data_IF_963067445366
#
_entry.id   IF_963067445366
#
_cell.length_a   1.000
_cell.length_b   1.000
_cell.length_c   1.000
_cell.angle_alpha   90.00
_cell.angle_beta   90.00
_cell.angle_gamma   90.00
#
_symmetry.space_group_name_H-M   'P 1'
#
loop_
_entity.id
_entity.type
_entity.pdbx_description
1 polymer ?
#
# COMPACT_ATOMS: atom_id res chain seq x y z
N UNK A 1 2.59 30.75 15.59
CA UNK A 1 3.43 30.38 14.12
C UNK A 1 3.82 31.53 13.08
N UNK A 2 4.49 31.08 12.51
CA UNK A 2 4.95 32.36 11.67
C UNK A 2 4.00 32.41 9.98
N UNK A 3 3.22 32.97 10.01
CA UNK A 3 2.36 33.23 8.61
C UNK A 3 3.51 33.63 7.67
N UNK A 4 3.74 32.40 6.47
CA UNK A 4 4.50 32.82 5.62
C UNK A 4 3.92 32.96 4.18
N UNK A 5 4.66 33.76 2.97
CA UNK A 5 3.87 34.14 2.15
C UNK A 5 3.66 32.94 1.05
N UNK A 6 2.46 33.12 -0.10
CA UNK A 6 2.79 31.76 -0.84
C UNK A 6 3.21 32.07 -2.01
N UNK A 7 4.58 30.74 -2.00
CA UNK A 7 5.47 30.66 -3.05
C UNK A 7 4.52 29.96 -4.38
N UNK A 8 5.64 29.67 -5.43
CA UNK A 8 5.24 28.89 -6.49
C UNK A 8 5.78 27.60 -6.34
N UNK A 9 6.57 27.11 -5.46
CA UNK A 9 6.97 25.86 -4.69
C UNK A 9 6.38 25.69 -3.58
N UNK A 10 5.43 26.28 -2.97
CA UNK A 10 4.79 25.72 -1.86
C UNK A 10 4.52 24.25 -2.25
N UNK A 11 3.33 23.74 -2.97
CA UNK A 11 3.56 22.21 -3.17
C UNK A 11 4.20 21.35 -3.23
N UNK A 12 5.64 21.75 -4.03
CA UNK A 12 6.63 20.75 -3.49
C UNK A 12 7.98 20.79 -2.70
N UNK A 13 7.42 21.90 -1.79
CA UNK A 13 7.57 21.45 -0.42
C UNK A 13 6.95 21.18 0.71
N UNK A 14 5.78 21.13 0.30
CA UNK A 14 4.87 20.64 1.27
C UNK A 14 4.86 18.66 1.14
N UNK A 15 4.73 18.55 -0.16
CA UNK A 15 5.10 16.98 -0.40
C UNK A 15 6.34 16.49 -0.05
N UNK A 16 7.27 17.64 -0.13
CA UNK A 16 8.71 17.02 0.66
C UNK A 16 8.59 16.96 1.89
N UNK A 17 7.80 17.23 2.32
CA UNK A 17 7.75 17.56 3.93
C UNK A 17 6.62 16.09 4.43
N UNK A 18 6.16 15.86 3.46
CA UNK A 18 5.34 14.64 3.39
C UNK A 18 5.86 13.00 3.44
N UNK A 19 7.01 13.43 2.02
CA UNK A 19 7.96 12.40 1.91
C UNK A 19 8.80 11.81 3.31
N UNK A 20 9.27 13.09 3.71
CA UNK A 20 10.19 13.23 5.03
C UNK A 20 9.43 12.59 5.88
N UNK A 21 7.75 12.47 6.31
CA UNK A 21 7.27 11.94 7.28
C UNK A 21 6.99 10.66 6.92
N UNK A 22 7.28 10.16 5.81
CA UNK A 22 7.12 8.57 5.52
C UNK A 22 5.70 8.38 4.65
N UNK A 23 5.57 9.21 3.84
CA UNK A 23 4.56 9.03 3.30
C UNK A 23 4.37 6.94 2.45
N UNK A 24 3.14 6.88 2.80
CA UNK A 24 3.32 5.37 2.63
C UNK A 24 2.64 5.27 1.32
N UNK A 25 1.89 6.03 0.36
CA UNK A 25 1.60 6.23 -0.91
C UNK A 25 2.74 6.18 -1.75
N UNK A 26 3.74 7.01 -1.29
CA UNK A 26 4.76 7.34 -2.36
C UNK A 26 5.47 6.09 -2.40
N UNK A 27 6.28 5.64 -1.04
CA UNK A 27 7.08 4.43 -1.37
C UNK A 27 5.92 3.27 -1.78
N UNK A 28 4.67 2.92 -1.78
CA UNK A 28 3.78 2.23 -2.84
C UNK A 28 4.10 2.56 -4.27
N UNK A 29 3.72 3.52 -4.93
CA UNK A 29 4.04 3.65 -5.98
C UNK A 29 5.11 3.81 -6.68
N UNK A 30 6.17 4.08 -5.98
CA UNK A 30 7.93 3.79 -6.10
C UNK A 30 7.96 1.93 -6.54
N UNK A 31 7.55 0.84 -5.63
CA UNK A 31 7.74 -0.13 -6.04
C UNK A 31 7.00 -1.34 -7.05
N UNK A 32 6.18 -0.76 -7.27
CA UNK A 32 4.45 -0.87 -8.21
C UNK A 32 4.64 -0.86 -9.41
N UNK A 33 4.65 -0.93 -10.51
CA UNK A 33 5.47 -1.05 -11.88
C UNK A 33 4.04 -0.98 -11.99
N UNK A 34 3.05 -0.44 -12.42
CA UNK A 34 1.33 0.43 -12.19
C UNK A 34 0.95 -0.52 -13.74
N UNK A 35 2.05 -0.19 -14.85
CA UNK A 35 1.66 -0.32 -16.02
C UNK A 35 1.23 -1.49 -16.37
N UNK A 36 1.47 -2.47 -15.38
CA UNK A 36 1.03 -4.25 -15.37
C UNK A 36 -0.80 -4.67 -15.36
N UNK A 37 -1.05 -3.56 -14.56
CA UNK A 37 -2.88 -3.98 -14.62
C UNK A 37 -3.48 -2.89 -15.99
N UNK A 38 -2.67 -2.22 -16.81
CA UNK A 38 -3.49 -1.76 -17.74
C UNK A 38 -4.02 -2.40 -18.58
N UNK A 39 -3.18 -3.39 -18.91
CA UNK A 39 -3.73 -4.71 -20.17
C UNK A 39 -5.45 -5.59 -19.32
N UNK A 40 -4.90 -5.78 -18.57
CA UNK A 40 -6.05 -6.68 -17.90
C UNK A 40 -6.92 -5.80 -17.55
N UNK A 41 -7.15 -4.44 -16.83
CA UNK A 41 -8.16 -3.30 -16.75
C UNK A 41 -8.63 -2.62 -18.28
N UNK A 42 -7.99 -2.66 -19.35
CA UNK A 42 -8.36 -2.20 -20.55
C UNK A 42 -9.34 -3.14 -21.02
N UNK A 43 -8.76 -4.42 -21.29
CA UNK A 43 -9.17 -5.44 -21.90
C UNK A 43 -10.45 -5.81 -21.18
N UNK A 44 -11.03 -5.45 -19.84
CA UNK A 44 -12.37 -5.47 -19.02
C UNK A 44 -13.57 -3.95 -19.49
N UNK A 45 -12.26 -3.08 -19.50
CA UNK A 45 -13.66 -2.22 -20.33
C UNK A 45 -13.89 -2.20 -21.42
N UNK A 46 -12.92 -2.79 -22.05
CA UNK A 46 -13.39 -2.97 -24.30
C UNK A 46 -14.71 -3.51 -24.00
N UNK A 47 -15.23 -4.30 -23.47
CA UNK A 47 -16.37 -4.99 -23.44
C UNK A 47 -17.60 -4.31 -23.64
N UNK A 48 -17.70 -3.29 -23.23
CA UNK A 48 -18.68 -2.28 -23.25
C UNK A 48 -18.30 -0.48 -23.69
N UNK A 49 -17.46 -0.84 -24.36
CA UNK A 49 -17.04 0.50 -24.96
C UNK A 49 -17.90 0.97 -26.21
N UNK A 50 -18.38 1.91 -25.77
CA UNK A 50 -19.57 2.45 -27.21
C UNK A 50 -19.00 2.81 -28.26
N UNK A 51 -19.73 1.91 -29.09
CA UNK A 51 -18.85 2.26 -30.79
C UNK A 51 -19.38 3.74 -31.07
N UNK A 52 -19.55 4.71 -30.76
CA UNK A 52 -20.18 6.04 -31.79
C UNK A 52 -19.30 7.27 -31.04
N UNK A 53 -17.99 6.69 -30.15
CA UNK A 53 -16.48 7.73 -30.23
C UNK A 53 -17.36 9.21 -29.58
N UNK A 54 -18.86 9.28 -28.83
CA UNK A 54 -19.07 10.57 -28.45
C UNK A 54 -18.98 10.61 -27.18
N UNK A 55 -18.59 11.32 -26.16
CA UNK A 55 -18.22 11.32 -24.72
C UNK A 55 -17.07 12.33 -24.19
N UNK A 56 -17.03 12.35 -23.15
CA UNK A 56 -15.66 13.04 -22.10
C UNK A 56 -14.72 11.79 -22.29
N UNK A 57 -13.20 11.82 -22.67
CA UNK A 57 -12.36 11.40 -22.94
C UNK A 57 -12.06 10.57 -21.33
N UNK A 58 -12.06 8.63 -21.74
CA UNK A 58 -12.55 7.90 -20.59
C UNK A 58 -11.01 8.36 -19.61
N UNK A 59 -11.37 8.20 -18.23
CA UNK A 59 -9.93 8.35 -17.35
C UNK A 59 -9.28 7.16 -17.67
N UNK A 60 -7.73 7.55 -17.50
CA UNK A 60 -6.26 6.83 -17.27
C UNK A 60 -7.04 5.51 -16.54
N UNK A 61 -6.86 4.53 -17.27
CA UNK A 61 -6.84 3.14 -16.62
C UNK A 61 -6.50 2.68 -15.02
N UNK A 62 -5.02 3.14 -15.24
CA UNK A 62 -3.72 3.29 -14.11
C UNK A 62 -4.33 3.95 -13.29
N UNK A 63 -5.09 5.20 -13.34
CA UNK A 63 -5.14 6.35 -12.74
C UNK A 63 -6.74 5.56 -11.71
N UNK A 64 -7.41 4.89 -12.90
CA UNK A 64 -8.70 4.40 -12.24
C UNK A 64 -8.39 3.73 -11.25
N UNK A 65 -7.65 2.23 -11.75
CA UNK A 65 -7.68 1.40 -10.56
C UNK A 65 -6.69 1.96 -9.15
N UNK A 66 -5.67 2.94 -9.43
CA UNK A 66 -5.39 3.55 -8.50
C UNK A 66 -6.55 3.80 -7.41
N UNK A 67 -7.02 4.65 -8.09
CA UNK A 67 -8.11 5.07 -7.40
C UNK A 67 -9.46 3.88 -6.21
N UNK A 68 -9.55 2.98 -7.04
CA UNK A 68 -10.21 1.59 -6.20
C UNK A 68 -9.19 1.61 -5.38
N UNK A 69 -7.78 1.35 -5.42
CA UNK A 69 -7.07 1.27 -4.39
C UNK A 69 -7.03 1.68 -3.38
N UNK A 70 -7.34 3.35 -3.36
CA UNK A 70 -7.19 3.79 -2.70
C UNK A 70 -8.13 4.07 -1.56
N UNK A 71 -9.69 3.67 -2.44
CA UNK A 71 -11.09 3.63 -1.98
C UNK A 71 -10.51 2.22 -1.06
N UNK A 72 -10.29 1.35 -1.74
CA UNK A 72 -10.46 -0.13 -0.68
C UNK A 72 -9.00 0.33 0.55
N UNK A 73 -8.28 1.02 0.46
CA UNK A 73 -7.32 1.08 1.51
C UNK A 73 -7.54 2.27 2.81
N UNK A 74 -8.37 2.79 2.40
CA UNK A 74 -9.10 4.39 2.92
C UNK A 74 -10.48 3.56 3.32
N UNK A 75 -11.12 2.45 2.92
CA UNK A 75 -12.58 2.29 3.24
C UNK A 75 -13.62 3.45 3.54
N UNK A 76 -13.04 3.90 2.17
CA UNK A 76 -13.66 5.50 1.48
C UNK A 76 -14.95 5.00 0.54
N UNK A 77 -16.51 5.82 0.66
CA UNK A 77 -17.19 5.78 0.01
C UNK A 77 -16.76 6.69 -1.53
N UNK A 78 -17.26 6.01 -2.82
CA UNK A 78 -17.25 6.83 -3.66
C UNK A 78 -17.38 8.12 -3.88
N UNK A 79 -18.42 9.12 -2.67
CA UNK A 79 -18.30 10.36 -2.94
C UNK A 79 -17.09 11.03 -1.75
N UNK A 80 -16.83 9.87 -0.60
CA UNK A 80 -15.79 11.18 -0.14
C UNK A 80 -14.63 10.79 -0.97
N UNK A 81 -14.34 9.62 -1.63
CA UNK A 81 -12.94 9.71 -2.95
C UNK A 81 -12.71 10.44 -3.36
N UNK A 82 -13.74 11.20 -3.69
CA UNK A 82 -13.74 12.01 -5.07
C UNK A 82 -13.37 13.51 -4.22
N UNK A 83 -13.58 13.70 -2.78
CA UNK A 83 -13.45 15.12 -1.69
C UNK A 83 -11.73 14.79 -1.30
N UNK A 84 -12.04 13.70 -1.04
CA UNK A 84 -10.53 13.57 -0.59
C UNK A 84 -8.92 13.42 -1.61
N UNK A 85 -9.65 13.23 -2.85
CA UNK A 85 -8.01 13.40 -3.87
C UNK A 85 -7.96 14.86 -4.28
N UNK A 86 -9.38 15.86 -3.81
CA UNK A 86 -9.27 17.18 -3.69
C UNK A 86 -8.88 17.66 -2.80
N UNK A 87 -8.55 17.04 -1.76
CA UNK A 87 -8.15 17.79 -0.37
C UNK A 87 -6.79 17.35 -0.23
N UNK A 88 -6.44 15.91 -0.62
CA UNK A 88 -4.91 15.66 -0.39
C UNK A 88 -4.50 15.69 -1.01
N UNK A 89 -3.06 16.48 -0.87
CA UNK A 89 -1.90 16.74 -2.11
C UNK A 89 -0.99 14.89 -2.29
N UNK A 90 -1.32 14.32 -1.15
CA UNK A 90 -0.97 12.94 -1.18
C UNK A 90 -1.36 11.78 -2.02
N UNK A 91 -3.11 12.13 -2.06
CA UNK A 91 -3.69 11.12 -3.16
C UNK A 91 -3.08 12.13 -4.57
N UNK A 92 -3.48 12.87 -4.45
CA UNK A 92 -3.36 13.57 -6.14
C UNK A 92 -1.92 13.06 -6.44
N UNK A 93 -0.85 13.22 -6.01
CA UNK A 93 0.22 12.50 -6.26
C UNK A 93 0.39 11.17 -6.41
N UNK A 94 -0.34 10.27 -5.50
CA UNK A 94 -0.44 9.33 -5.72
C UNK A 94 -0.91 8.41 -7.34
N UNK A 95 -1.90 9.52 -7.67
CA UNK A 95 -2.67 9.27 -8.54
C UNK A 95 -1.55 9.75 -10.16
N UNK A 96 -1.13 11.18 -9.92
CA UNK A 96 -0.29 11.46 -10.48
C UNK A 96 -0.71 12.36 -11.21
N UNK A 97 -1.90 13.44 -10.77
CA UNK A 97 -2.70 14.15 -10.54
C UNK A 97 -1.69 15.89 -9.98
N UNK A 98 -1.81 16.80 -10.80
CA UNK A 98 -1.78 18.02 -10.41
C UNK A 98 -2.84 18.75 -9.67
N UNK A 99 -2.08 19.97 -9.00
CA UNK A 99 -3.39 21.21 -8.45
C UNK A 99 -4.29 21.61 -9.87
N UNK A 100 -3.89 21.39 -10.71
CA UNK A 100 -5.08 21.66 -12.03
C UNK A 100 -5.70 20.57 -12.86
N UNK A 101 -5.11 19.36 -12.90
CA UNK A 101 -6.23 18.37 -13.28
C UNK A 101 -7.06 18.19 -13.03
N UNK A 102 -8.03 17.56 -13.85
CA UNK A 102 -9.40 17.39 -13.61
C UNK A 102 -9.05 16.28 -12.55
N UNK A 103 -10.22 15.69 -11.55
CA UNK A 103 -10.04 14.29 -10.75
C UNK A 103 -11.44 13.55 -10.97
N UNK A 104 -11.24 12.02 -11.11
CA UNK A 104 -12.46 11.67 -11.62
C UNK A 104 -13.73 11.79 -10.47
N UNK A 105 -14.93 12.10 -10.78
CA UNK A 105 -15.97 12.49 -9.89
C UNK A 105 -16.68 11.11 -9.64
N UNK A 106 -17.35 11.41 -8.56
CA UNK A 106 -17.98 10.06 -7.72
C UNK A 106 -18.36 9.22 -8.66
N UNK A 107 -19.51 9.60 -9.26
CA UNK A 107 -19.91 8.73 -10.31
C UNK A 107 -19.21 7.80 -11.16
N UNK A 108 -18.05 8.48 -11.79
CA UNK A 108 -16.84 7.74 -13.02
C UNK A 108 -16.68 6.65 -12.09
N UNK A 109 -15.80 7.02 -10.87
CA UNK A 109 -15.30 5.98 -9.72
C UNK A 109 -16.45 4.66 -9.87
N UNK A 110 -17.75 5.06 -9.31
CA UNK A 110 -18.94 4.33 -9.54
C UNK A 110 -19.02 3.15 -10.48
N UNK A 111 -18.86 4.31 -11.74
CA UNK A 111 -19.27 3.15 -12.99
C UNK A 111 -17.97 2.35 -13.20
N UNK A 112 -17.16 2.66 -13.10
CA UNK A 112 -15.98 2.27 -13.33
C UNK A 112 -15.85 0.79 -12.34
N UNK A 113 -16.20 0.83 -11.47
CA UNK A 113 -16.18 -0.17 -10.40
C UNK A 113 -17.51 -1.05 -11.17
N UNK A 114 -18.57 -0.80 -10.95
CA UNK A 114 -19.63 -1.70 -11.62
C UNK A 114 -19.36 -2.13 -12.84
N UNK A 115 -18.49 -1.87 -13.72
CA UNK A 115 -18.09 -2.09 -15.12
C UNK A 115 -16.94 -3.64 -14.57
N UNK A 116 -16.15 -3.14 -14.05
CA UNK A 116 -15.32 -4.34 -13.74
C UNK A 116 -16.06 -5.40 -12.67
N UNK A 117 -16.90 -4.89 -12.03
CA UNK A 117 -17.71 -5.86 -11.04
C UNK A 117 -18.49 -7.00 -12.18
N UNK A 118 -19.21 -6.77 -13.06
CA UNK A 118 -20.03 -7.50 -14.43
C UNK A 118 -19.33 -7.60 -14.94
N UNK A 119 -18.59 -7.35 -15.01
CA UNK A 119 -16.84 -8.08 -16.39
C UNK A 119 -16.68 -9.89 -15.27
N UNK A 120 -17.14 -9.82 -13.90
CA UNK A 120 -16.19 -10.17 -13.22
C UNK A 120 -14.52 -10.58 -12.86
N UNK A 121 -14.02 -9.41 -13.30
CA UNK A 121 -12.27 -9.44 -13.16
C UNK A 121 -11.69 -8.47 -12.17
N UNK A 122 -12.71 -7.62 -10.71
CA UNK A 122 -12.19 -7.12 -9.62
C UNK A 122 -11.72 -8.21 -9.23
N UNK A 123 -11.87 -9.49 -8.67
CA UNK A 123 -11.13 -10.50 -7.75
C UNK A 123 -9.64 -10.73 -8.39
N UNK A 124 -9.95 -10.49 -10.46
CA UNK A 124 -8.79 -10.81 -10.69
C UNK A 124 -7.50 -10.05 -10.42
N UNK A 125 -8.04 -8.41 -10.36
CA UNK A 125 -7.34 -7.64 -10.58
C UNK A 125 -6.62 -7.12 -9.01
N UNK A 126 -7.52 -7.37 -8.01
CA UNK A 126 -7.04 -7.11 -7.09
C UNK A 126 -5.97 -8.34 -6.26
N UNK A 127 -5.91 -9.61 -6.77
CA UNK A 127 -5.34 -10.97 -6.79
C UNK A 127 -4.01 -10.46 -7.36
N UNK A 128 -3.97 -10.00 -8.74
CA UNK A 128 -2.93 -9.80 -8.97
C UNK A 128 -2.24 -8.52 -8.14
N UNK A 129 -2.67 -7.82 -7.81
CA UNK A 129 -2.07 -6.99 -7.17
C UNK A 129 -1.47 -6.91 -6.04
N UNK A 130 -1.75 -8.19 -4.82
CA UNK A 130 -1.69 -8.60 -4.23
C UNK A 130 0.06 -9.43 -4.39
N UNK A 131 -0.19 -10.15 -5.52
CA UNK A 131 0.70 -10.93 -6.45
C UNK A 131 2.07 -9.84 -6.45
N UNK A 132 1.66 -8.60 -7.20
CA UNK A 132 2.74 -7.97 -7.23
C UNK A 132 3.30 -7.11 -5.88
N UNK A 133 2.73 -7.35 -4.85
CA UNK A 133 2.79 -7.02 -3.45
C UNK A 133 3.92 -7.73 -2.93
N UNK A 134 3.39 -8.85 -2.77
CA UNK A 134 3.97 -10.63 -2.43
C UNK A 134 5.78 -10.65 -3.22
N UNK A 135 5.64 -10.34 -4.17
CA UNK A 135 6.97 -10.47 -4.97
C UNK A 135 7.83 -9.53 -4.66
N UNK A 136 7.16 -8.19 -4.67
CA UNK A 136 8.46 -7.02 -3.98
C UNK A 136 8.63 -7.30 -2.40
N UNK A 137 7.82 -8.15 -1.80
CA UNK A 137 8.38 -8.34 0.14
C UNK A 137 7.50 -7.63 0.65
N UNK A 138 6.46 -7.06 -0.18
CA UNK A 138 5.25 -6.17 0.77
C UNK A 138 4.24 -7.52 0.81
N UNK A 139 3.31 -7.30 2.49
CA UNK A 139 2.51 -8.15 2.88
C UNK A 139 1.45 -7.38 2.35
N UNK A 140 0.20 -7.42 2.58
CA UNK A 140 -0.90 -6.93 2.61
C UNK A 140 -1.91 -7.95 3.32
N UNK A 141 -2.46 -7.83 4.33
CA UNK A 141 -4.15 -8.75 4.97
C UNK A 141 -5.34 -8.32 3.67
N UNK A 142 -6.06 -9.05 3.64
CA UNK A 142 -7.14 -8.90 2.62
C UNK A 142 -7.90 -8.39 3.81
N UNK A 143 -8.30 -6.69 3.10
CA UNK A 143 -9.59 -5.99 3.23
C UNK A 143 -8.41 -4.43 4.54
N UNK A 144 -7.27 -4.25 4.28
CA UNK A 144 -6.29 -3.69 4.98
C UNK A 144 -5.19 -3.59 4.43
N UNK A 145 -4.90 -2.87 3.69
CA UNK A 145 -3.80 -2.34 2.33
C UNK A 145 -3.20 -1.18 3.85
N UNK A 146 -3.11 -1.39 5.11
CA UNK A 146 -2.78 -0.30 6.33
C UNK A 146 -2.12 -0.94 7.28
N UNK A 147 -0.69 -0.44 6.80
CA UNK A 147 0.62 -1.15 7.59
C UNK A 147 0.51 -2.60 7.61
N UNK A 148 1.03 -3.21 6.36
CA UNK A 148 2.27 -4.05 6.69
C UNK A 148 3.30 -3.32 5.99
N UNK A 149 3.71 -3.05 7.48
CA UNK A 149 4.70 -2.38 8.20
C UNK A 149 5.84 -3.50 7.21
N UNK A 150 6.95 -3.08 6.68
CA UNK A 150 8.18 -3.01 6.61
C UNK A 150 8.66 -3.44 8.12
N UNK A 151 8.14 -4.76 8.55
CA UNK A 151 8.42 -4.92 10.22
C UNK A 151 10.07 -5.34 9.90
N UNK A 152 10.92 -4.01 9.55
CA UNK A 152 12.00 -4.04 10.63
C UNK A 152 11.92 -4.01 12.04
N UNK A 153 11.67 -5.31 12.76
CA UNK A 153 11.57 -5.47 14.40
C UNK A 153 13.03 -4.52 14.12
N UNK A 154 12.87 -3.61 15.56
CA UNK A 154 14.67 -3.12 16.04
C UNK A 154 15.72 -3.81 16.07
N UNK A 155 16.51 -4.06 15.18
CA UNK A 155 17.34 -5.12 15.19
C UNK A 155 18.20 -5.22 16.69
N UNK A 156 18.55 -6.03 17.38
CA UNK A 156 18.81 -6.33 18.75
C UNK A 156 20.03 -6.18 18.43
N UNK A 157 20.71 -5.22 19.78
CA UNK A 157 22.40 -5.06 18.77
C UNK A 157 22.41 -6.72 20.56
N UNK A 158 22.55 -7.85 20.46
CA UNK A 158 22.60 -9.17 20.97
C UNK A 158 24.12 -9.14 20.59
N UNK A 159 25.39 -9.65 21.44
CA UNK A 159 26.15 -10.44 20.93
C UNK A 159 26.17 -11.46 20.10
N UNK A 160 26.91 -12.26 19.34
CA UNK A 160 26.96 -13.68 18.70
C UNK A 160 26.82 -15.07 20.16
N UNK A 161 27.28 -14.75 21.41
CA UNK A 161 26.99 -15.48 22.34
C UNK A 161 25.81 -15.40 22.75
N UNK A 162 25.12 -14.30 23.25
CA UNK A 162 23.89 -13.93 23.64
C UNK A 162 22.69 -14.79 22.75
N UNK A 163 22.92 -14.33 21.22
CA UNK A 163 22.20 -15.25 20.30
C UNK A 163 22.27 -16.40 20.05
N UNK A 164 23.19 -16.76 20.72
CA UNK A 164 23.26 -18.50 20.47
C UNK A 164 22.70 -19.29 22.13
N UNK A 165 22.93 -18.43 23.02
CA UNK A 165 21.75 -19.21 24.00
C UNK A 165 20.48 -18.90 24.01
N UNK A 166 19.99 -17.49 23.05
CA UNK A 166 18.67 -17.35 23.18
C UNK A 166 18.33 -18.97 21.81
N UNK A 167 18.98 -18.60 20.70
CA UNK A 167 18.72 -19.46 20.36
C UNK A 167 18.19 -21.50 21.22
N UNK A 168 19.02 -21.18 21.56
CA UNK A 168 18.80 -22.95 22.77
C UNK A 168 18.11 -22.74 23.73
N UNK A 169 16.74 -21.42 23.89
CA UNK A 169 16.13 -20.96 24.77
C UNK A 169 16.87 -21.26 26.09
N UNK A 170 18.33 -20.79 26.26
CA UNK A 170 18.51 -20.54 27.77
C UNK A 170 18.16 -19.34 28.04
N UNK A 171 18.43 -19.01 29.30
CA UNK A 171 17.49 -17.32 30.58
C UNK A 171 19.24 -17.04 30.16
N UNK A 172 19.76 -15.80 29.73
CA UNK A 172 20.81 -14.87 30.14
C UNK A 172 20.60 -13.98 31.56
N UNK A 173 21.30 -14.22 32.61
CA UNK A 173 20.88 -14.14 33.86
C UNK A 173 21.43 -12.84 33.83
N UNK A 174 22.89 -12.13 32.85
CA UNK A 174 23.30 -10.70 32.77
C UNK A 174 22.64 -9.81 32.49
N UNK A 175 21.37 -9.76 31.77
CA UNK A 175 20.43 -8.68 31.76
C UNK A 175 19.56 -8.12 33.18
N UNK A 176 19.99 -7.10 33.15
CA UNK A 176 18.79 -6.40 34.05
C UNK A 176 17.35 -6.75 33.45
N UNK A 177 16.34 -6.32 34.58
CA UNK A 177 15.06 -6.50 34.30
C UNK A 177 14.11 -5.73 33.53
N UNK A 178 14.92 -4.80 33.22
CA UNK A 178 14.73 -3.50 32.19
C UNK A 178 15.29 -3.76 31.06
N UNK A 179 16.43 -4.62 30.53
CA UNK A 179 17.16 -5.01 29.53
C UNK A 179 15.96 -6.27 28.82
N UNK A 180 15.81 -7.26 29.54
CA UNK A 180 14.82 -8.16 29.59
C UNK A 180 13.28 -7.81 29.10
N UNK A 181 12.49 -6.85 29.80
CA UNK A 181 11.50 -6.27 28.91
C UNK A 181 11.54 -5.90 27.57
N UNK A 182 12.72 -5.07 27.64
CA UNK A 182 12.95 -4.52 25.76
C UNK A 182 13.67 -5.57 24.99
N UNK A 183 13.94 -6.78 25.30
CA UNK A 183 14.48 -7.92 24.41
C UNK A 183 13.44 -8.80 24.45
N UNK A 184 12.73 -9.29 22.86
CA UNK A 184 12.34 -9.74 22.17
C UNK A 184 13.11 -11.00 22.07
N UNK A 185 12.93 -12.41 22.79
CA UNK A 185 13.75 -13.31 22.67
C UNK A 185 13.02 -14.56 21.48
N UNK A 186 11.82 -13.59 20.91
CA UNK A 186 11.35 -15.20 20.04
C UNK A 186 11.81 -14.65 18.39
N UNK A 187 11.91 -13.34 17.92
CA UNK A 187 12.22 -12.93 16.69
C UNK A 187 14.09 -14.02 16.54
N UNK A 188 13.98 -14.03 15.32
CA UNK A 188 15.11 -14.92 14.58
C UNK A 188 15.61 -14.25 13.44
N UNK A 189 17.07 -14.76 12.67
CA UNK A 189 17.60 -14.14 11.69
C UNK A 189 16.80 -15.00 10.75
N UNK A 190 16.46 -14.51 9.76
CA UNK A 190 16.04 -15.52 8.65
C UNK A 190 16.62 -14.89 7.13
N UNK A 191 16.92 -15.98 5.79
CA UNK A 191 17.39 -15.26 4.63
C UNK A 191 16.19 -15.84 3.87
N UNK A 192 16.09 -15.01 3.01
CA UNK A 192 14.78 -15.09 1.96
C UNK A 192 15.02 -14.09 0.59
N UNK A 193 15.56 -14.80 -0.66
CA UNK A 193 15.78 -13.74 -1.72
C UNK A 193 16.94 -13.05 -1.62
N UNK A 194 18.47 -14.04 -0.62
CA UNK A 194 19.92 -13.88 -0.70
C UNK A 194 19.63 -12.90 0.06
N UNK A 195 19.07 -11.81 0.50
CA UNK A 195 18.95 -11.18 1.59
C UNK A 195 18.28 -11.61 2.91
N UNK A 196 19.37 -10.98 4.37
CA UNK A 196 18.97 -11.36 6.02
C UNK A 196 17.95 -10.53 6.42
N UNK A 197 16.92 -10.88 6.84
CA UNK A 197 16.54 -10.30 8.07
C UNK A 197 16.03 -10.73 9.16
N UNK A 198 15.49 -10.04 10.05
CA UNK A 198 15.47 -10.03 11.59
C UNK A 198 14.02 -9.89 11.74
N UNK A 199 13.02 -10.98 12.12
CA UNK A 199 12.11 -11.20 12.95
C UNK A 199 11.01 -12.92 12.84
N UNK A 200 10.08 -12.54 12.81
CA UNK A 200 9.16 -13.74 12.74
C UNK A 200 9.01 -14.81 11.54
N UNK A 201 9.13 -15.86 11.27
CA UNK A 201 8.82 -16.48 10.73
C UNK A 201 7.28 -17.30 10.27
N UNK A 202 6.42 -16.67 10.47
CA UNK A 202 4.92 -16.81 10.50
C UNK A 202 4.71 -18.23 9.61
N UNK A 203 4.51 -19.13 10.21
CA UNK A 203 4.06 -20.30 9.93
C UNK A 203 2.23 -20.45 10.26
N UNK A 204 1.77 -19.61 9.04
CA UNK A 204 0.37 -19.77 9.35
C UNK A 204 0.09 -21.27 8.61
N UNK A 205 -0.92 -22.03 9.52
CA UNK A 205 -1.83 -22.84 9.15
C UNK A 205 -2.69 -21.65 8.52
N UNK A 206 -3.01 -22.08 7.16
CA UNK A 206 -4.79 -21.42 6.87
C UNK A 206 -5.85 -22.31 8.00
N UNK A 207 -6.10 -21.70 8.34
CA UNK A 207 -7.50 -22.01 9.28
C UNK A 207 -9.10 -20.63 8.57
N UNK A 208 -9.03 -21.61 7.40
CA UNK A 208 -10.39 -21.22 6.88
C UNK A 208 -11.37 -20.42 7.47
N UNK A 209 -11.99 -19.40 7.57
CA UNK A 209 -12.95 -19.23 8.76
C UNK A 209 -13.81 -17.90 7.82
N UNK A 210 -14.73 -18.33 7.10
CA UNK A 210 -16.00 -17.56 6.48
C UNK A 210 -16.69 -17.24 7.39
N UNK A 211 -17.32 -15.65 7.41
CA UNK A 211 -18.60 -15.57 8.13
C UNK A 211 -19.28 -14.86 6.74
N UNK A 212 -20.91 -15.18 6.78
CA UNK A 212 -22.14 -14.97 6.06
C UNK A 212 -22.25 -13.07 5.64
#
# INVERSE_FOLDING_TARGET
MKRREKTLFDEDFRLSELSNKGDYLEKLDQVIDWEVFRGPVEKAMRKNLREDGKGRPPNDAVLMFKTLILRELYQLSDDSMEYYILDRLSFQRFLGLNLCDDVPDAKSIWHYREQLTRNGVVEELFELFYQVLEEKGLIAEKGIIVDASFKEVSVQRNSKEENARIKNSEKIEEWSEDKRRQKDTDARWTKKNKRSYFGYKNHMKGTSKKPI
#
